data_IF_750726947980
#
_entry.id   IF_750726947980
#
_cell.length_a   1.000
_cell.length_b   1.000
_cell.length_c   1.000
_cell.angle_alpha   90.00
_cell.angle_beta   90.00
_cell.angle_gamma   90.00
#
_symmetry.space_group_name_H-M   'P 1'
#
loop_
_entity.id
_entity.type
_entity.pdbx_description
1 polymer ?
#
# COMPACT_ATOMS: atom_id res chain seq x y z
N UNK A 1 -24.22 -4.01 -67.02
CA UNK A 1 -23.07 -3.85 -66.54
C UNK A 1 -22.53 -4.48 -65.18
N UNK A 2 -21.51 -5.50 -66.38
CA UNK A 2 -20.40 -6.22 -65.18
C UNK A 2 -19.47 -5.44 -64.35
N UNK A 3 -19.96 -5.53 -63.11
CA UNK A 3 -18.59 -5.10 -62.79
C UNK A 3 -17.61 -6.21 -62.28
N UNK A 4 -16.25 -5.66 -63.21
CA UNK A 4 -15.14 -6.85 -63.00
C UNK A 4 -14.60 -7.03 -62.25
N UNK A 5 -14.80 -7.82 -61.71
CA UNK A 5 -14.07 -8.62 -60.18
C UNK A 5 -12.92 -8.28 -59.86
N UNK A 6 -12.22 -8.14 -61.11
CA UNK A 6 -10.39 -7.95 -60.79
C UNK A 6 -9.93 -6.80 -60.03
N UNK A 7 -10.81 -5.86 -60.57
CA UNK A 7 -10.81 -4.27 -60.33
C UNK A 7 -11.44 -4.24 -58.75
N UNK A 8 -11.91 -5.21 -57.80
CA UNK A 8 -12.35 -5.29 -56.55
C UNK A 8 -10.67 -5.87 -55.76
N UNK A 9 -10.15 -7.14 -56.21
CA UNK A 9 -9.28 -7.68 -55.68
C UNK A 9 -8.14 -6.52 -55.59
N UNK A 10 -7.89 -5.73 -57.04
CA UNK A 10 -7.19 -4.78 -56.94
C UNK A 10 -7.13 -3.95 -55.80
N UNK A 11 -8.50 -3.07 -55.41
CA UNK A 11 -8.60 -2.19 -54.56
C UNK A 11 -8.81 -2.92 -53.03
N UNK A 12 -8.36 -4.07 -52.59
CA UNK A 12 -8.84 -4.70 -51.98
C UNK A 12 -7.18 -5.09 -51.79
N UNK A 13 -6.24 -4.97 -52.42
CA UNK A 13 -4.97 -5.39 -52.36
C UNK A 13 -4.03 -4.28 -51.99
N UNK A 14 -4.40 -2.80 -52.49
CA UNK A 14 -4.07 -1.80 -52.66
C UNK A 14 -4.32 -1.20 -51.14
N UNK A 15 -5.53 -1.52 -50.31
CA UNK A 15 -6.03 -1.29 -48.82
C UNK A 15 -4.92 -1.72 -47.69
N UNK A 16 -4.42 -2.88 -48.33
CA UNK A 16 -3.39 -3.66 -47.15
C UNK A 16 -1.62 -2.96 -47.14
N UNK A 17 -1.72 -1.68 -47.70
CA UNK A 17 -0.37 -1.34 -47.44
C UNK A 17 -0.40 0.19 -46.97
N UNK A 18 -1.15 0.12 -45.96
CA UNK A 18 -1.13 1.18 -44.87
C UNK A 18 0.10 0.83 -43.88
N UNK A 19 1.29 1.51 -43.81
CA UNK A 19 2.34 1.45 -43.04
C UNK A 19 1.31 1.04 -41.31
N UNK A 20 1.66 -0.48 -41.14
CA UNK A 20 1.42 -0.65 -39.46
C UNK A 20 2.14 0.41 -38.91
N UNK A 21 1.45 1.71 -38.06
CA UNK A 21 2.01 2.42 -37.08
C UNK A 21 3.13 1.34 -35.97
N UNK A 22 4.15 1.40 -35.95
CA UNK A 22 4.82 0.79 -34.99
C UNK A 22 3.83 1.12 -33.06
N UNK A 23 3.16 0.26 -33.08
CA UNK A 23 2.49 -0.01 -31.41
C UNK A 23 3.47 0.31 -30.35
N UNK A 24 3.32 1.21 -29.70
CA UNK A 24 4.40 1.24 -28.30
C UNK A 24 3.83 0.00 -27.63
N UNK A 25 5.31 -0.09 -27.53
CA UNK A 25 5.00 -1.11 -26.03
C UNK A 25 3.79 -0.91 -25.09
N UNK A 26 3.11 -2.09 -25.11
CA UNK A 26 1.93 -1.94 -23.91
C UNK A 26 2.71 -2.17 -22.44
N UNK A 27 2.11 -1.61 -21.66
CA UNK A 27 2.20 -1.64 -20.01
C UNK A 27 2.72 -3.30 -19.99
N UNK A 28 1.50 -4.72 -20.35
CA UNK A 28 1.94 -5.56 -20.13
C UNK A 28 3.20 -6.29 -21.32
N UNK A 29 3.49 -6.23 -21.84
CA UNK A 29 4.84 -5.92 -22.54
C UNK A 29 5.93 -5.29 -22.15
N UNK A 30 6.38 -4.12 -21.71
CA UNK A 30 7.00 -3.66 -20.50
C UNK A 30 7.06 -4.33 -19.62
N UNK A 31 6.08 -5.22 -18.59
CA UNK A 31 6.12 -5.81 -17.24
C UNK A 31 6.69 -7.64 -17.51
N UNK A 32 6.44 -7.76 -18.48
CA UNK A 32 7.43 -8.95 -19.17
C UNK A 32 8.94 -8.70 -19.80
N UNK A 33 9.60 -7.85 -20.22
CA UNK A 33 10.84 -6.85 -20.66
C UNK A 33 11.39 -7.18 -19.17
N UNK A 34 10.83 -6.70 -18.01
CA UNK A 34 10.92 -6.66 -16.77
C UNK A 34 11.48 -7.53 -16.06
N UNK A 35 10.79 -8.64 -16.40
CA UNK A 35 10.93 -10.16 -15.62
C UNK A 35 11.90 -10.52 -15.13
N UNK A 36 13.27 -10.41 -15.91
CA UNK A 36 14.88 -10.43 -15.55
C UNK A 36 15.03 -9.64 -14.29
N UNK A 37 14.93 -8.20 -14.24
CA UNK A 37 14.72 -7.01 -13.05
C UNK A 37 13.94 -7.70 -11.43
N UNK A 38 12.66 -7.73 -12.38
CA UNK A 38 11.81 -8.56 -11.22
C UNK A 38 12.07 -9.50 -10.40
N UNK A 39 12.82 -10.49 -11.12
CA UNK A 39 13.33 -11.68 -10.54
C UNK A 39 14.36 -11.24 -9.40
N UNK A 40 15.55 -10.57 -10.11
CA UNK A 40 16.70 -10.27 -9.10
C UNK A 40 16.48 -9.30 -7.87
N UNK A 41 15.36 -8.59 -8.13
CA UNK A 41 14.44 -7.55 -6.66
C UNK A 41 13.51 -8.76 -5.94
N UNK A 42 13.10 -9.66 -6.21
CA UNK A 42 11.95 -10.51 -5.42
C UNK A 42 12.59 -11.35 -4.46
N UNK A 43 12.13 -11.09 -3.46
CA UNK A 43 12.55 -12.24 -2.29
C UNK A 43 12.08 -13.94 -3.13
N UNK A 44 13.11 -14.58 -2.44
CA UNK A 44 13.62 -16.23 -3.17
C UNK A 44 12.25 -16.97 -3.37
N UNK A 45 11.84 -17.01 -2.12
CA UNK A 45 10.12 -17.17 -1.70
C UNK A 45 9.03 -17.11 -2.69
N UNK A 46 9.12 -15.62 -3.68
CA UNK A 46 7.91 -15.09 -4.56
C UNK A 46 8.45 -15.60 -6.16
N UNK A 47 7.68 -15.98 -6.76
CA UNK A 47 7.69 -16.57 -7.93
C UNK A 47 7.80 -14.92 -9.00
N UNK A 48 8.44 -14.64 -9.85
CA UNK A 48 8.29 -14.12 -11.00
C UNK A 48 7.28 -13.86 -11.95
N UNK A 49 6.64 -15.20 -12.06
CA UNK A 49 5.46 -15.50 -12.46
C UNK A 49 3.81 -14.97 -12.13
N UNK A 50 4.27 -15.27 -10.91
CA UNK A 50 3.39 -14.85 -9.93
C UNK A 50 2.84 -13.41 -9.40
N UNK A 51 4.43 -12.95 -9.09
CA UNK A 51 3.92 -11.46 -9.13
C UNK A 51 4.00 -10.84 -10.15
N UNK A 52 4.06 -10.89 -11.52
CA UNK A 52 3.89 -10.21 -12.79
C UNK A 52 2.52 -10.53 -12.97
N UNK A 53 1.55 -11.69 -12.63
CA UNK A 53 0.26 -11.71 -13.14
C UNK A 53 -0.60 -10.87 -12.17
N UNK A 54 0.00 -10.70 -10.66
CA UNK A 54 -0.62 -10.16 -9.78
C UNK A 54 -0.19 -8.29 -10.23
N UNK A 55 0.72 -7.96 -10.51
CA UNK A 55 0.92 -6.21 -11.32
C UNK A 55 -0.21 -6.54 -12.49
N UNK A 56 0.27 -7.69 -13.60
CA UNK A 56 -1.21 -7.69 -14.39
C UNK A 56 -2.50 -7.72 -14.28
N UNK A 57 -2.71 -8.01 -13.39
CA UNK A 57 -4.44 -8.32 -12.60
C UNK A 57 -4.29 -6.41 -12.13
N UNK A 58 -3.70 -5.70 -11.40
CA UNK A 58 -3.80 -4.27 -11.09
C UNK A 58 -4.13 -3.49 -12.09
N UNK A 59 -3.62 -3.79 -12.91
CA UNK A 59 -3.82 -2.66 -14.45
C UNK A 59 -5.16 -3.12 -15.10
N UNK A 60 -5.66 -4.07 -15.08
CA UNK A 60 -7.08 -4.68 -15.28
C UNK A 60 -7.88 -4.09 -14.62
N UNK A 61 -7.54 -4.53 -13.28
CA UNK A 61 -8.99 -4.29 -12.23
C UNK A 61 -8.89 -2.48 -12.15
N UNK A 62 -7.79 -1.68 -12.32
CA UNK A 62 -7.67 -0.01 -12.72
C UNK A 62 -7.07 0.45 -13.55
N UNK A 63 -7.96 0.22 -14.88
CA UNK A 63 -7.35 0.47 -16.24
C UNK A 63 -6.75 2.05 -16.15
N UNK A 64 -6.83 3.15 -15.25
CA UNK A 64 -6.27 4.08 -15.02
C UNK A 64 -4.32 4.25 -14.96
N UNK A 65 -4.07 2.72 -14.38
CA UNK A 65 -2.56 2.40 -13.93
C UNK A 65 -2.26 2.48 -15.90
N UNK A 66 -2.62 2.40 -17.08
CA UNK A 66 -2.11 2.34 -18.37
C UNK A 66 -2.63 3.68 -19.01
N UNK A 67 -2.78 4.56 -18.10
CA UNK A 67 -2.98 5.91 -18.52
C UNK A 67 -1.96 6.96 -18.20
N UNK A 68 -1.11 6.23 -17.19
CA UNK A 68 0.12 6.69 -16.56
C UNK A 68 1.20 6.63 -17.34
N UNK A 69 2.22 7.34 -16.79
CA UNK A 69 3.99 6.98 -17.32
C UNK A 69 4.06 5.78 -17.04
N UNK A 70 4.79 5.23 -18.02
CA UNK A 70 5.19 3.89 -17.64
C UNK A 70 6.70 3.65 -16.78
N UNK A 71 7.81 5.19 -16.89
CA UNK A 71 8.04 5.54 -15.69
C UNK A 71 7.67 5.00 -14.44
N UNK A 72 7.07 5.91 -14.22
CA UNK A 72 6.20 5.56 -12.31
C UNK A 72 6.10 4.55 -12.06
N UNK A 73 5.39 3.75 -13.36
CA UNK A 73 4.44 2.61 -13.17
C UNK A 73 5.28 1.64 -12.77
N UNK A 74 6.53 0.98 -13.75
CA UNK A 74 7.89 0.29 -13.56
C UNK A 74 8.57 0.35 -12.14
N UNK A 75 8.90 2.04 -12.13
CA UNK A 75 9.13 2.33 -10.89
C UNK A 75 8.28 2.03 -9.36
N UNK A 76 7.22 2.56 -9.61
CA UNK A 76 6.19 1.86 -8.60
C UNK A 76 5.97 0.07 -8.61
N UNK A 77 6.29 -0.59 -8.90
CA UNK A 77 6.11 -1.91 -9.31
C UNK A 77 7.85 -2.79 -9.19
N UNK A 78 8.61 -1.68 -8.93
CA UNK A 78 9.33 -2.39 -9.09
C UNK A 78 10.13 -2.28 -7.17
N UNK A 79 9.88 -1.23 -6.88
CA UNK A 79 9.83 -1.11 -5.40
C UNK A 79 8.66 -1.91 -4.25
N UNK A 80 7.38 -2.62 -4.97
CA UNK A 80 6.97 -3.34 -4.85
C UNK A 80 7.27 -4.56 -4.08
N UNK A 81 7.70 -4.90 -5.68
CA UNK A 81 9.08 -5.98 -5.98
C UNK A 81 10.20 -6.46 -4.54
N UNK A 82 10.71 -5.51 -4.86
CA UNK A 82 12.05 -4.92 -3.66
C UNK A 82 11.62 -5.55 -1.94
N UNK A 83 10.48 -5.18 -1.90
CA UNK A 83 9.50 -5.29 -0.60
C UNK A 83 8.70 -6.41 -0.22
N UNK A 84 9.16 -6.92 -1.54
CA UNK A 84 8.31 -8.94 -1.46
C UNK A 84 6.93 -7.99 -1.24
N UNK A 85 6.39 -7.51 -1.91
CA UNK A 85 4.70 -7.35 -1.06
C UNK A 85 3.96 -7.86 -2.06
N UNK A 86 3.17 -8.24 -2.16
CA UNK A 86 1.80 -8.17 -3.35
C UNK A 86 0.91 -6.79 -3.73
N UNK A 87 0.69 -6.07 -4.78
CA UNK A 87 0.20 -4.73 -4.95
C UNK A 87 -1.29 -5.31 -5.83
N UNK A 88 -2.14 -4.60 -4.79
CA UNK A 88 -3.39 -3.97 -5.15
C UNK A 88 -4.45 -5.31 -5.19
N UNK A 89 -3.43 -6.33 -3.91
CA UNK A 89 -4.34 -7.51 -3.52
C UNK A 89 -5.32 -7.29 -2.41
N UNK A 90 -6.18 -8.38 -1.89
CA UNK A 90 -7.01 -8.03 -0.70
C UNK A 90 -6.07 -8.25 0.12
N UNK A 91 -5.09 -8.52 0.38
CA UNK A 91 -3.87 -8.80 1.63
C UNK A 91 -3.43 -7.25 1.92
N UNK A 92 -3.82 -6.12 1.33
CA UNK A 92 -4.10 -4.69 1.82
C UNK A 92 -2.01 -4.47 1.81
N UNK A 93 -1.12 -5.00 1.59
CA UNK A 93 0.13 -5.16 1.64
C UNK A 93 0.80 -3.64 0.92
N UNK A 94 0.52 -3.16 -0.20
CA UNK A 94 1.00 -2.38 -1.13
C UNK A 94 -0.04 -1.98 -2.44
N UNK A 95 -0.13 -0.91 -2.37
CA UNK A 95 -1.28 -0.53 -3.44
C UNK A 95 0.03 0.48 -4.68
N UNK A 96 -0.52 0.35 -5.57
CA UNK A 96 -0.32 0.90 -6.92
C UNK A 96 -1.19 1.96 -7.21
N UNK A 97 -1.50 3.05 -7.19
CA UNK A 97 -2.41 3.94 -7.30
C UNK A 97 -1.87 5.30 -8.29
N UNK A 98 -2.41 5.33 -8.92
CA UNK A 98 -2.78 6.43 -10.08
C UNK A 98 -2.64 7.87 -9.61
N UNK A 99 -1.80 8.88 -9.52
CA UNK A 99 -1.68 10.29 -9.34
C UNK A 99 -1.35 11.43 -9.76
N UNK A 100 -2.45 11.86 -10.76
CA UNK A 100 -2.41 12.60 -12.10
C UNK A 100 -1.89 11.43 -13.13
N UNK A 101 -0.94 12.04 -13.33
CA UNK A 101 -0.28 11.28 -14.98
C UNK A 101 0.90 10.15 -14.32
N UNK A 102 0.79 9.95 -12.73
CA UNK A 102 2.05 9.04 -12.26
C UNK A 102 1.36 8.21 -11.13
N UNK A 103 2.06 7.24 -11.39
CA UNK A 103 1.77 6.19 -10.09
C UNK A 103 2.89 6.09 -9.16
N UNK A 104 2.00 6.59 -8.00
CA UNK A 104 2.42 6.00 -6.55
C UNK A 104 2.31 4.79 -6.71
N UNK A 105 4.00 4.32 -5.35
CA UNK A 105 3.70 3.12 -4.85
C UNK A 105 3.34 3.54 -2.99
N UNK A 106 2.33 3.17 -2.48
CA UNK A 106 2.02 3.58 -0.92
C UNK A 106 2.24 1.92 -0.80
N UNK A 107 2.61 1.96 0.56
CA UNK A 107 2.88 0.92 1.60
C UNK A 107 1.54 0.69 2.48
N UNK A 108 0.91 -0.32 2.06
CA UNK A 108 -0.17 -0.89 3.31
C UNK A 108 0.22 -1.20 4.28
N UNK A 109 -0.80 -1.17 5.52
CA UNK A 109 -0.27 -1.51 6.85
C UNK A 109 0.28 -2.81 7.41
N UNK A 110 -0.72 -4.06 6.45
CA UNK A 110 -0.28 -5.35 6.62
C UNK A 110 0.87 -5.38 5.47
N UNK A 111 1.43 -5.03 5.06
CA UNK A 111 2.70 -4.11 4.30
C UNK A 111 3.87 -4.47 5.43
N UNK A 112 3.33 -2.78 6.45
CA UNK A 112 4.48 -2.72 7.11
C UNK A 112 3.94 -3.65 8.59
N UNK A 113 3.33 -4.30 8.62
CA UNK A 113 3.29 -5.38 9.68
C UNK A 113 3.99 -6.66 9.40
N UNK A 114 4.03 -7.23 8.19
CA UNK A 114 4.37 -7.76 7.44
C UNK A 114 6.00 -7.81 7.34
N UNK A 115 6.26 -6.58 7.33
CA UNK A 115 7.77 -6.17 7.00
C UNK A 115 8.47 -6.44 8.58
N UNK A 116 7.61 -5.36 9.63
CA UNK A 116 7.92 -5.48 10.85
C UNK A 116 8.08 -7.10 11.05
N UNK A 117 7.49 -7.76 11.10
CA UNK A 117 7.59 -9.23 11.65
C UNK A 117 8.42 -10.26 11.41
N UNK A 118 8.95 -9.67 9.98
CA UNK A 118 10.52 -10.42 9.30
C UNK A 118 11.68 -10.16 10.14
N UNK A 119 11.95 -9.21 11.14
CA UNK A 119 13.03 -8.93 12.01
C UNK A 119 12.99 -9.66 12.99
N UNK A 120 11.96 -10.62 12.90
CA UNK A 120 11.95 -11.69 14.40
C UNK A 120 11.63 -11.16 15.19
N UNK A 121 12.00 -9.56 15.65
CA UNK A 121 12.10 -8.81 17.49
C UNK A 121 10.74 -8.87 17.54
N UNK A 122 10.04 -8.88 16.84
CA UNK A 122 8.18 -8.29 17.75
C UNK A 122 7.82 -9.78 18.33
N UNK A 123 7.05 -8.93 19.04
CA UNK A 123 6.20 -10.15 19.83
C UNK A 123 4.33 -9.77 19.63
N UNK A 124 4.64 -8.72 19.57
CA UNK A 124 3.12 -8.00 18.86
C UNK A 124 3.56 -6.55 18.31
N UNK A 125 2.23 -6.20 17.42
CA UNK A 125 2.12 -4.92 17.13
C UNK A 125 0.72 -4.74 16.80
N UNK A 126 0.14 -3.81 17.34
CA UNK A 126 -1.37 -3.65 17.16
C UNK A 126 -1.77 -1.91 17.50
N UNK A 127 -2.93 -1.56 16.67
CA UNK A 127 -3.38 -0.23 16.97
C UNK A 127 -4.85 -0.35 17.16
N UNK A 128 -5.32 0.41 18.22
CA UNK A 128 -6.65 0.36 19.05
C UNK A 128 -7.09 1.72 18.73
N UNK A 129 -8.25 1.95 18.61
CA UNK A 129 -8.76 3.34 18.63
C UNK A 129 -9.62 3.21 20.69
N UNK A 130 -9.77 4.73 20.84
CA UNK A 130 -10.34 5.36 21.94
C UNK A 130 -11.50 5.51 22.22
N UNK A 131 -12.57 5.74 22.74
CA UNK A 131 -13.78 6.30 23.06
C UNK A 131 -13.92 6.90 24.29
N UNK A 132 -14.86 7.72 23.87
CA UNK A 132 -15.08 8.72 24.77
C UNK A 132 -15.33 8.31 26.37
N UNK A 133 -16.19 7.06 26.53
CA UNK A 133 -16.43 6.55 27.61
C UNK A 133 -15.27 5.23 27.82
N UNK A 134 -14.26 5.46 27.11
CA UNK A 134 -13.10 4.47 27.73
C UNK A 134 -12.10 4.88 29.35
N UNK A 135 -11.80 3.93 30.04
CA UNK A 135 -10.87 3.98 30.61
C UNK A 135 -9.44 4.54 29.87
N UNK A 136 -8.53 5.60 30.06
CA UNK A 136 -7.65 5.98 28.90
C UNK A 136 -6.65 6.52 29.92
N UNK A 137 -5.40 6.29 29.96
CA UNK A 137 -4.64 7.08 30.31
C UNK A 137 -2.86 7.10 29.74
N UNK A 138 -2.31 7.78 29.26
CA UNK A 138 -0.86 7.79 29.08
C UNK A 138 0.06 8.96 29.48
N UNK A 139 1.33 8.16 29.40
CA UNK A 139 2.34 9.24 29.56
C UNK A 139 3.86 9.13 28.82
N UNK A 140 4.15 9.92 28.38
CA UNK A 140 5.62 9.36 27.63
C UNK A 140 6.73 10.02 27.97
N UNK A 141 6.48 10.43 29.32
CA UNK A 141 7.74 10.76 30.47
C UNK A 141 8.73 9.72 30.18
N UNK A 142 9.99 9.78 31.28
CA UNK A 142 11.21 8.87 31.26
C UNK A 142 10.45 7.43 31.54
N UNK A 143 9.79 7.17 31.63
CA UNK A 143 9.28 6.07 32.14
C UNK A 143 7.43 6.16 31.45
N UNK A 144 7.55 5.52 30.67
CA UNK A 144 6.34 5.17 29.70
C UNK A 144 5.56 4.56 30.02
N UNK A 145 4.41 4.93 30.12
CA UNK A 145 2.92 4.59 30.35
C UNK A 145 1.35 4.43 29.68
N UNK A 146 1.06 3.27 29.38
CA UNK A 146 -0.06 3.32 28.74
C UNK A 146 -1.28 2.58 29.54
N UNK A 147 -2.22 3.32 29.98
CA UNK A 147 -3.42 2.04 30.38
C UNK A 147 -4.67 2.51 29.38
N UNK A 148 -5.17 1.36 29.41
CA UNK A 148 -6.80 1.27 28.53
C UNK A 148 -7.64 0.43 28.87
N UNK A 149 -8.67 0.47 29.07
CA UNK A 149 -9.56 -0.31 29.65
C UNK A 149 -11.67 0.01 28.68
N UNK A 150 -11.35 -0.43 27.62
CA UNK A 150 -12.51 -0.35 26.63
C UNK A 150 -13.88 -0.65 27.66
N UNK A 151 -14.75 0.24 27.69
CA UNK A 151 -16.00 0.13 27.43
C UNK A 151 -17.00 -0.80 27.08
N UNK A 152 -17.43 -1.56 27.74
CA UNK A 152 -18.12 -2.75 26.97
C UNK A 152 -19.05 -2.13 25.72
N UNK A 153 -19.88 -1.33 25.80
CA UNK A 153 -20.22 -0.32 24.57
C UNK A 153 -19.49 0.81 24.00
N UNK A 154 -18.41 1.19 23.45
CA UNK A 154 -18.38 2.46 22.61
C UNK A 154 -19.10 3.28 22.43
N UNK A 155 -19.04 4.70 22.77
CA UNK A 155 -19.60 5.61 22.67
C UNK A 155 -19.35 6.60 21.76
N UNK A 156 -20.28 6.89 20.57
CA UNK A 156 -20.05 7.82 19.78
C UNK A 156 -18.72 7.42 18.94
N UNK A 157 -17.68 8.49 18.59
CA UNK A 157 -16.62 8.33 17.50
C UNK A 157 -15.45 8.19 18.58
N UNK A 158 -14.34 7.98 17.50
CA UNK A 158 -13.29 7.54 18.59
C UNK A 158 -12.27 8.79 18.84
N UNK A 159 -12.04 9.03 19.88
CA UNK A 159 -11.24 10.49 20.54
C UNK A 159 -9.96 10.69 20.63
N UNK A 160 -9.20 9.23 20.39
CA UNK A 160 -7.95 9.28 20.18
C UNK A 160 -7.63 7.58 19.46
N UNK A 161 -6.65 7.45 18.95
CA UNK A 161 -6.19 6.14 18.50
C UNK A 161 -4.86 5.91 19.33
N UNK A 162 -4.02 4.88 19.12
CA UNK A 162 -3.00 4.79 19.41
C UNK A 162 -2.74 3.25 18.92
N UNK A 163 -0.89 2.84 18.72
CA UNK A 163 -0.44 2.18 18.13
C UNK A 163 0.55 1.27 19.54
N UNK A 164 0.85 0.27 19.51
CA UNK A 164 1.88 -0.45 20.72
C UNK A 164 2.65 -1.68 19.71
N UNK A 165 3.98 -2.15 20.01
CA UNK A 165 4.57 -2.57 19.69
C UNK A 165 5.27 -3.30 21.04
N UNK A 166 5.09 -4.77 21.27
CA UNK A 166 6.15 -5.05 21.92
C UNK A 166 7.42 -6.09 21.47
N UNK A 167 8.39 -6.47 21.79
CA UNK A 167 9.40 -7.21 21.24
C UNK A 167 9.74 -7.97 22.51
N UNK A 168 10.28 -9.24 21.56
CA UNK A 168 10.54 -10.42 22.61
C UNK A 168 11.97 -10.64 23.80
N UNK A 169 12.46 -9.39 23.57
CA UNK A 169 13.48 -8.78 24.67
C UNK A 169 13.07 -8.42 25.40
N UNK A 170 11.37 -8.14 25.68
CA UNK A 170 10.68 -7.11 27.06
C UNK A 170 9.90 -6.30 26.53
N UNK A 171 11.44 -4.88 25.53
CA UNK A 171 11.21 -3.76 25.16
C UNK A 171 9.65 -3.77 24.29
N UNK A 172 9.07 -2.23 24.50
CA UNK A 172 7.83 -2.08 24.04
C UNK A 172 8.27 -0.21 23.84
N UNK A 173 6.89 0.25 23.09
CA UNK A 173 6.99 1.20 22.67
C UNK A 173 5.37 1.84 22.22
N UNK A 174 5.01 2.90 22.88
CA UNK A 174 3.48 3.26 22.17
C UNK A 174 3.96 4.50 21.43
N UNK A 175 2.65 4.58 20.71
CA UNK A 175 2.04 6.54 19.71
C UNK A 175 0.83 6.81 20.44
N UNK A 176 0.04 7.52 20.46
CA UNK A 176 -1.23 8.27 20.92
C UNK A 176 -1.35 9.42 20.03
N UNK A 177 -2.20 9.77 19.42
CA UNK A 177 -2.89 10.49 18.40
C UNK A 177 -4.61 11.20 18.72
N UNK A 178 -4.69 12.28 19.00
CA UNK A 178 -5.85 12.39 19.23
C UNK A 178 -6.54 12.63 17.68
N UNK A 179 -7.90 12.46 17.46
CA UNK A 179 -8.96 12.32 16.57
C UNK A 179 -8.40 13.42 15.48
N UNK A 180 -8.59 14.54 16.33
CA UNK A 180 -7.89 16.21 15.55
C UNK A 180 -6.66 16.24 15.01
N UNK A 181 -5.59 15.36 15.36
CA UNK A 181 -4.26 15.18 15.21
C UNK A 181 -4.46 14.11 13.99
N UNK A 182 -4.82 13.36 13.85
CA UNK A 182 -5.53 11.89 12.98
C UNK A 182 -6.24 13.16 11.48
N UNK A 183 -7.15 13.97 11.81
CA UNK A 183 -7.95 14.74 10.88
C UNK A 183 -6.70 15.87 10.07
N UNK A 184 -6.19 16.55 10.77
CA UNK A 184 -5.03 17.45 10.67
C UNK A 184 -3.88 16.45 9.60
N UNK A 185 -3.78 15.39 10.25
CA UNK A 185 -2.46 14.58 9.13
C UNK A 185 -3.47 14.14 7.96
N UNK A 186 -4.51 13.90 7.92
CA UNK A 186 -5.61 13.72 6.83
C UNK A 186 -5.48 14.59 5.95
N UNK A 187 -5.84 15.86 6.17
CA UNK A 187 -6.23 17.21 5.35
C UNK A 187 -4.56 17.22 4.87
N UNK A 188 -3.81 16.73 5.31
CA UNK A 188 -2.61 17.42 4.69
C UNK A 188 -1.71 16.29 3.64
N UNK A 189 -1.88 15.32 3.81
CA UNK A 189 -1.38 14.61 3.07
C UNK A 189 -2.59 13.76 1.78
N UNK A 190 -4.48 14.03 2.24
CA UNK A 190 -5.28 13.94 1.18
C UNK A 190 -5.65 14.88 1.04
N UNK A 191 -5.43 15.60 -0.15
CA UNK A 191 -6.14 17.03 -0.64
C UNK A 191 -7.29 15.90 -1.17
N UNK A 192 -8.34 14.97 -1.78
CA UNK A 192 -8.95 14.58 -1.87
C UNK A 192 -10.01 14.33 -0.71
N UNK A 193 -9.40 14.10 0.29
CA UNK A 193 -10.46 14.17 1.59
C UNK A 193 -10.54 15.51 2.13
N UNK A 194 -9.54 16.46 1.92
CA UNK A 194 -9.80 17.82 2.55
C UNK A 194 -10.72 18.68 1.52
N UNK A 195 -10.80 18.24 0.07
CA UNK A 195 -11.91 18.90 -0.65
C UNK A 195 -13.37 18.37 -0.26
N UNK A 196 -13.30 17.49 0.71
CA UNK A 196 -14.94 16.71 0.48
C UNK A 196 -14.73 15.53 -0.53
N UNK A 197 -14.08 15.41 -1.34
CA UNK A 197 -13.86 14.30 -2.16
C UNK A 197 -14.11 12.78 -1.83
N UNK A 198 -14.50 11.74 -2.45
CA UNK A 198 -14.51 10.05 -1.96
C UNK A 198 -13.08 9.79 -2.11
N UNK A 199 -12.37 8.95 -0.65
CA UNK A 199 -11.48 8.93 -0.15
C UNK A 199 -11.49 7.66 0.83
N UNK A 200 -10.70 6.69 1.02
CA UNK A 200 -10.70 6.12 1.95
C UNK A 200 -10.76 6.85 3.38
N UNK A 201 -10.73 8.04 3.94
CA UNK A 201 -10.25 8.50 4.97
C UNK A 201 -12.45 8.94 4.97
N UNK A 202 -13.28 9.21 4.33
CA UNK A 202 -14.54 9.40 4.37
C UNK A 202 -15.45 8.11 4.68
N UNK A 203 -14.81 6.82 3.67
CA UNK A 203 -15.04 5.41 3.45
C UNK A 203 -15.17 4.95 4.83
N UNK A 204 -13.91 4.76 5.24
CA UNK A 204 -13.13 3.77 6.33
C UNK A 204 -12.21 4.72 7.17
N UNK A 205 -12.65 5.71 8.15
CA UNK A 205 -11.99 6.64 9.04
C UNK A 205 -10.73 5.56 9.73
N UNK A 206 -11.85 4.65 10.35
CA UNK A 206 -10.60 4.02 11.69
C UNK A 206 -9.13 3.06 10.83
N UNK A 207 -9.74 2.73 9.70
CA UNK A 207 -8.73 1.60 9.09
C UNK A 207 -7.14 3.38 8.68
N UNK A 208 -7.56 4.20 8.15
CA UNK A 208 -7.00 5.06 7.86
C UNK A 208 -5.86 5.65 8.92
N UNK A 209 -6.82 5.66 10.21
CA UNK A 209 -6.47 6.50 11.69
C UNK A 209 -5.15 5.59 11.94
N UNK A 210 -5.63 3.89 12.48
CA UNK A 210 -4.82 3.27 12.77
C UNK A 210 -3.44 2.89 12.24
N UNK A 211 -3.83 3.22 10.84
CA UNK A 211 -2.51 2.86 9.78
C UNK A 211 -1.78 4.08 9.91
N UNK A 212 -2.27 5.35 10.52
CA UNK A 212 -1.53 6.52 10.45
C UNK A 212 -0.91 6.52 12.02
N UNK A 213 -0.91 6.09 13.29
CA UNK A 213 -0.93 6.15 14.18
C UNK A 213 0.33 4.59 14.62
N UNK A 214 0.21 3.51 13.38
CA UNK A 214 1.00 2.62 13.04
C UNK A 214 2.29 2.76 12.58
N UNK A 215 2.04 3.55 11.37
CA UNK A 215 3.07 4.49 10.71
C UNK A 215 4.12 5.29 11.15
N UNK A 216 3.70 6.22 12.26
CA UNK A 216 4.24 7.13 13.24
C UNK A 216 5.44 6.06 14.81
N UNK A 217 4.19 4.63 14.84
CA UNK A 217 5.02 4.14 16.39
C UNK A 217 6.93 3.31 15.23
N UNK A 218 6.30 2.89 13.90
CA UNK A 218 7.32 2.29 13.71
C UNK A 218 8.43 3.09 12.99
N UNK A 219 8.40 4.50 13.23
CA UNK A 219 9.40 4.83 12.67
C UNK A 219 10.94 5.21 13.72
N UNK A 220 10.30 4.87 15.04
CA UNK A 220 11.12 4.19 16.30
C UNK A 220 11.32 3.31 16.63
N UNK A 221 10.40 2.09 16.18
CA UNK A 221 10.23 0.62 16.38
C UNK A 221 11.61 0.06 15.35
N UNK A 222 12.28 -1.20 15.74
CA UNK A 222 13.36 -1.82 15.37
C UNK A 222 13.11 -2.59 14.16
N UNK A 223 13.41 -2.15 12.97
CA UNK A 223 13.48 -2.38 11.78
C UNK A 223 14.56 -2.30 10.71
N UNK A 224 14.29 -3.37 9.67
CA UNK A 224 15.67 -3.50 8.53
C UNK A 224 15.44 -1.91 8.01
N UNK A 225 16.91 -1.95 7.50
CA UNK A 225 17.31 -0.63 6.27
C UNK A 225 16.18 -0.74 5.34
N UNK A 226 16.01 -1.86 4.74
CA UNK A 226 14.84 -1.76 3.43
C UNK A 226 13.12 -0.84 4.27
N UNK A 227 12.95 -1.80 5.09
CA UNK A 227 11.44 -1.21 5.90
C UNK A 227 11.86 0.20 6.11
N UNK A 228 12.88 0.68 6.60
CA UNK A 228 13.04 2.02 6.91
C UNK A 228 13.10 2.98 6.00
N UNK A 229 13.87 2.68 4.72
CA UNK A 229 13.97 3.23 3.54
C UNK A 229 12.37 3.20 2.65
N UNK A 230 11.91 2.21 3.18
CA UNK A 230 10.07 2.25 2.39
C UNK A 230 9.06 3.07 3.10
N UNK A 231 9.40 3.26 4.60
CA UNK A 231 8.71 4.10 5.15
C UNK A 231 8.67 5.39 4.95
N UNK A 232 10.12 5.78 4.64
CA UNK A 232 10.82 7.19 3.90
C UNK A 232 10.22 7.63 2.99
N UNK A 233 10.30 6.53 1.75
CA UNK A 233 9.81 7.00 0.66
C UNK A 233 8.41 6.57 0.81
N UNK A 234 7.36 6.11 1.28
CA UNK A 234 6.00 6.25 1.29
C UNK A 234 5.20 7.40 1.02
N UNK A 235 4.10 7.53 0.15
CA UNK A 235 3.36 8.49 -0.18
C UNK A 235 4.12 9.55 -1.11
N UNK A 236 4.95 8.91 -1.92
CA UNK A 236 5.83 9.55 -2.91
C UNK A 236 6.09 9.01 -4.41
N UNK A 237 6.57 9.60 -5.01
CA UNK A 237 6.61 9.02 -6.67
C UNK A 237 8.13 9.00 -6.97
N UNK A 238 8.57 7.82 -7.52
CA UNK A 238 9.69 7.58 -8.25
C UNK A 238 9.49 7.36 -9.57
N UNK A 239 10.48 7.79 -11.10
CA UNK A 239 10.73 8.25 -12.40
C UNK A 239 11.82 7.81 -12.88
N UNK A 240 13.10 7.17 -12.05
CA UNK A 240 14.38 6.20 -12.29
C UNK A 240 13.71 4.88 -11.84
N UNK A 241 14.31 3.77 -12.03
CA UNK A 241 14.68 2.23 -11.74
C UNK A 241 16.15 2.05 -11.89
N UNK A 242 16.67 1.25 -10.75
CA UNK A 242 17.64 1.28 -9.93
C UNK A 242 17.60 -0.22 -9.72
N UNK A 243 18.83 -0.84 -9.38
CA UNK A 243 18.90 -1.79 -8.95
C UNK A 243 18.57 -2.10 -7.68
N UNK A 244 19.10 -1.30 -6.61
CA UNK A 244 18.24 -0.70 -5.04
C UNK A 244 17.95 1.15 -5.64
N UNK A 245 16.36 0.51 -4.91
CA UNK A 245 15.22 1.41 -5.49
C UNK A 245 15.40 2.63 -4.06
N UNK A 246 16.34 2.30 -2.84
CA UNK A 246 16.29 3.32 -2.17
C UNK A 246 17.16 4.39 -2.75
N UNK A 247 18.42 3.90 -3.58
CA UNK A 247 19.02 5.22 -4.01
C UNK A 247 18.38 6.34 -5.43
N UNK A 248 17.25 6.02 -5.59
CA UNK A 248 16.23 6.85 -6.56
C UNK A 248 15.73 7.94 -6.22
N UNK A 249 16.03 9.33 -5.55
CA UNK A 249 15.14 10.52 -4.69
C UNK A 249 13.89 10.13 -5.37
N UNK A 250 12.89 10.43 -4.43
CA UNK A 250 11.95 10.91 -4.58
C UNK A 250 11.81 12.05 -5.30
N UNK A 251 10.94 11.80 -5.86
CA UNK A 251 9.82 13.43 -6.39
C UNK A 251 8.18 13.46 -5.69
N UNK A 252 7.92 15.08 -5.42
CA UNK A 252 6.77 15.89 -5.25
C UNK A 252 6.20 15.95 -6.19
N UNK A 253 5.08 14.79 -6.46
CA UNK A 253 4.07 15.02 -6.95
C UNK A 253 3.14 15.98 -6.63
N UNK A 254 2.95 17.06 -7.28
CA UNK A 254 1.41 18.08 -7.07
C UNK A 254 0.23 17.23 -8.12
N UNK A 255 -0.24 16.54 -8.09
CA UNK A 255 -0.98 15.52 -8.61
C UNK A 255 -3.01 15.74 -7.72
N UNK A 256 -3.92 15.16 -8.25
CA UNK A 256 -4.80 14.67 -7.62
C UNK A 256 -5.07 13.03 -7.68
N UNK A 257 -5.66 12.12 -6.72
CA UNK A 257 -5.81 10.97 -6.84
C UNK A 257 -7.41 11.16 -7.86
N UNK A 258 -6.82 10.11 -9.18
CA UNK A 258 -7.55 10.05 -9.98
C UNK A 258 -8.24 8.56 -9.65
N UNK A 259 -9.60 8.63 -8.75
CA UNK A 259 -10.41 7.87 -8.21
C UNK A 259 -11.57 8.10 -8.60
N UNK A 260 -12.36 6.93 -9.51
CA UNK A 260 -14.04 6.85 -9.58
C UNK A 260 -14.34 5.65 -8.36
N UNK A 261 -15.62 5.83 -8.02
CA UNK A 261 -16.07 5.39 -6.91
C UNK A 261 -15.95 3.90 -6.89
N UNK A 262 -15.04 3.27 -7.08
CA UNK A 262 -15.16 1.97 -7.16
C UNK A 262 -14.70 1.34 -5.77
N UNK A 263 -15.29 1.08 -4.23
CA UNK A 263 -14.35 0.33 -3.23
C UNK A 263 -12.91 0.05 -2.69
N UNK A 264 -12.16 0.42 -2.76
CA UNK A 264 -10.78 -0.52 -2.20
C UNK A 264 -11.64 -0.41 -0.88
N UNK A 265 -12.58 -1.49 -0.80
CA UNK A 265 -12.41 -2.40 0.59
C UNK A 265 -11.32 -3.00 1.58
N UNK A 266 -10.85 -2.28 2.70
CA UNK A 266 -9.88 -3.12 3.05
C UNK A 266 -10.52 -4.24 3.88
N UNK A 267 -10.19 -5.26 3.84
CA UNK A 267 -10.75 -6.42 4.56
C UNK A 267 -10.19 -6.26 5.82
N UNK A 268 -10.76 -5.73 7.01
CA UNK A 268 -10.12 -6.33 8.22
C UNK A 268 -9.97 -7.96 8.71
N UNK A 269 -8.64 -8.69 8.67
CA UNK A 269 -8.26 -9.82 9.55
C UNK A 269 -8.37 -9.60 11.03
N UNK A 270 -9.70 -10.11 10.68
CA UNK A 270 -9.75 -10.39 12.67
C UNK A 270 -8.55 -11.08 13.00
N UNK A 271 -7.77 -10.43 14.13
CA UNK A 271 -6.71 -10.72 15.04
C UNK A 271 -7.41 -11.70 15.71
N UNK A 272 -6.67 -13.25 15.33
CA UNK A 272 -7.06 -14.35 15.99
C UNK A 272 -6.39 -14.38 17.35
N UNK A 273 -6.80 -14.35 18.40
CA UNK A 273 -6.50 -14.50 19.61
C UNK A 273 -5.69 -15.63 19.97
N UNK A 274 -4.76 -15.86 20.31
CA UNK A 274 -3.79 -17.33 20.25
C UNK A 274 -4.39 -17.93 21.52
N UNK A 275 -5.17 -18.62 22.15
CA UNK A 275 -5.41 -19.35 23.20
C UNK A 275 -4.24 -19.81 23.58
N UNK A 276 -3.76 -19.87 24.75
CA UNK A 276 -3.19 -20.31 25.67
C UNK A 276 -3.70 -21.82 25.97
N UNK A 277 -2.88 -22.86 25.41
CA UNK A 277 -3.37 -24.40 26.30
C UNK A 277 -2.71 -24.20 27.63
N UNK A 278 -3.95 -24.24 28.47
CA UNK A 278 -2.71 -24.70 29.77
C UNK A 278 -2.52 -26.29 29.77
N UNK A 279 -1.38 -26.62 30.51
CA UNK A 279 -1.01 -27.90 31.01
C UNK A 279 -2.33 -28.36 31.75
N UNK A 280 -2.64 -29.68 31.37
CA UNK A 280 -3.52 -30.27 31.96
C UNK A 280 -2.75 -31.27 33.48
N UNK A 281 -3.66 -30.28 34.42
CA UNK A 281 -2.80 -31.24 35.76
C UNK A 281 -3.12 -32.59 35.88
N UNK A 282 -2.56 -33.51 35.85
CA UNK A 282 -2.79 -34.90 36.32
C UNK A 282 -3.34 -34.53 37.71
N UNK A 283 -4.20 -35.39 38.41
CA UNK A 283 -5.46 -35.81 39.51
C UNK A 283 -5.81 -36.71 39.06
#
# INVERSE_FOLDING_TARGET
MTVNQNDLKNKLAEKVKTPVAKKGKTIFDLIREMEPAIKKALPKQISVDRFSRIVMTAVRTNPKLQTCTSESFLAAMMQSAQLGLEPNTPLGQAYLIPYGKEVQFQLGYQGMLALAYRTGEYKSIYAMPVYKNDKFEYEYGLNERLVHVPAPKPEGEPIYYYAVYHLKNGGYGFVVMSREQIEQHRDKYSQAAKQGRNSPWNTDFDAMAKKTVLKQLLKYAPKSAEFAAALSADETVKKEIAEDMTEIPPIEVTGEIIEDEEDVHYVEVQDGTQQEIKPESDS
#
